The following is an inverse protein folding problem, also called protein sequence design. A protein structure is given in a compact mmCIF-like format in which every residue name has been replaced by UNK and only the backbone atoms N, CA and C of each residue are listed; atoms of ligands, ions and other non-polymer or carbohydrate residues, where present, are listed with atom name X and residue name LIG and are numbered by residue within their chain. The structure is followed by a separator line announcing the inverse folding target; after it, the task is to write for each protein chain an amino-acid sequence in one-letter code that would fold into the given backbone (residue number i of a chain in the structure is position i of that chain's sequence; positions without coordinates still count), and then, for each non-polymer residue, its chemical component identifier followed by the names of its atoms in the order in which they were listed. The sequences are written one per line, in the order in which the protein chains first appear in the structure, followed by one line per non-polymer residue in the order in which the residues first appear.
data_IF_650878016392
#
_entry.id   IF_650878016392
#
_cell.length_a   1.000
_cell.length_b   1.000
_cell.length_c   1.000
_cell.angle_alpha   90.00
_cell.angle_beta   90.00
_cell.angle_gamma   90.00
#
_symmetry.space_group_name_H-M   'P 1'
#
loop_
_entity.id
_entity.type
_entity.pdbx_description
1 polymer ?
#
# COMPACT_ATOMS: atom_id res chain seq x y z
N UNK A 1 29.62 8.38 14.95
CA UNK A 1 29.16 8.99 13.92
C UNK A 1 28.32 8.70 12.44
N UNK A 2 28.53 7.43 12.88
CA UNK A 2 28.04 6.40 11.50
C UNK A 2 27.11 5.99 11.09
N UNK A 3 26.24 6.40 11.69
CA UNK A 3 24.71 6.07 10.69
C UNK A 3 24.09 6.56 9.97
N UNK A 4 24.53 8.06 10.31
CA UNK A 4 23.78 9.24 9.36
C UNK A 4 24.06 9.32 7.95
N UNK A 5 25.23 8.65 7.31
CA UNK A 5 25.60 8.80 6.10
C UNK A 5 24.60 7.65 5.43
N UNK A 6 24.30 6.59 5.61
CA UNK A 6 23.47 5.68 4.67
C UNK A 6 21.84 6.75 4.94
N UNK A 7 21.54 7.04 5.73
CA UNK A 7 20.61 7.72 6.06
C UNK A 7 20.41 9.04 5.41
N UNK A 8 21.04 9.51 5.13
CA UNK A 8 21.17 11.16 4.25
C UNK A 8 20.92 10.51 2.37
N UNK A 9 21.94 9.45 2.41
CA UNK A 9 21.71 8.99 1.07
C UNK A 9 20.60 8.70 1.12
N UNK A 10 20.37 7.50 1.40
CA UNK A 10 18.30 7.59 1.40
C UNK A 10 17.40 8.29 1.54
N UNK A 11 17.40 9.54 2.52
CA UNK A 11 16.60 10.65 2.56
C UNK A 11 16.52 11.67 0.85
N UNK A 12 18.16 11.32 0.53
CA UNK A 12 17.95 12.23 -0.53
C UNK A 12 17.69 11.35 -2.03
N UNK A 13 17.93 10.41 -2.21
CA UNK A 13 16.99 9.15 -2.90
C UNK A 13 15.68 9.30 -2.88
N UNK A 14 14.81 9.17 -1.57
CA UNK A 14 13.69 9.35 -1.09
C UNK A 14 13.45 11.07 -1.32
N UNK A 15 13.87 11.99 -1.62
CA UNK A 15 13.71 13.42 -1.89
C UNK A 15 13.39 13.02 -3.22
N UNK A 16 14.19 12.88 -4.43
CA UNK A 16 14.24 13.24 -5.50
C UNK A 16 13.32 12.40 -6.30
N UNK A 17 13.04 10.61 -5.61
CA UNK A 17 11.75 10.40 -5.83
C UNK A 17 10.12 10.39 -5.16
N UNK A 18 10.49 11.92 -4.73
CA UNK A 18 8.88 12.43 -3.53
C UNK A 18 8.10 12.71 -4.82
N UNK A 19 8.75 13.37 -6.36
CA UNK A 19 7.61 14.01 -6.38
C UNK A 19 6.20 12.71 -7.90
N UNK A 20 7.47 11.90 -7.90
CA UNK A 20 6.26 11.21 -9.00
C UNK A 20 6.02 9.95 -8.38
N UNK A 21 7.16 9.33 -7.49
CA UNK A 21 6.59 8.15 -7.40
C UNK A 21 5.48 8.45 -5.80
N UNK A 22 5.93 9.54 -5.20
CA UNK A 22 4.80 9.44 -3.82
C UNK A 22 3.69 10.02 -4.27
N UNK A 23 3.58 11.46 -5.34
CA UNK A 23 1.96 11.32 -5.65
C UNK A 23 1.24 10.00 -6.50
N UNK A 24 1.68 9.13 -7.14
CA UNK A 24 1.44 8.41 -7.60
C UNK A 24 0.85 7.40 -6.68
N UNK A 25 1.54 6.97 -5.76
CA UNK A 25 1.31 6.19 -4.45
C UNK A 25 0.35 6.86 -3.53
N UNK A 26 0.06 8.30 -3.50
CA UNK A 26 -0.34 9.29 -2.65
C UNK A 26 -2.21 9.14 -3.28
N UNK A 27 -2.33 9.00 -4.50
CA UNK A 27 -3.47 8.80 -5.65
C UNK A 27 -3.61 7.81 -4.77
N UNK A 28 -2.90 6.38 -5.17
CA UNK A 28 -3.58 5.04 -4.93
C UNK A 28 -4.18 5.23 -3.47
N UNK A 29 -3.41 5.65 -2.41
CA UNK A 29 -3.43 5.40 -1.37
C UNK A 29 -5.03 6.03 -0.56
N UNK A 30 -5.01 7.21 -1.34
CA UNK A 30 -6.31 8.55 -1.10
C UNK A 30 -7.58 7.47 -1.62
N UNK A 31 -7.92 6.67 -3.01
CA UNK A 31 -8.56 5.58 -2.89
C UNK A 31 -8.68 4.55 -2.45
N UNK A 32 -7.66 3.78 -1.87
CA UNK A 32 -7.27 2.48 -1.03
C UNK A 32 -8.15 2.37 0.21
N UNK A 33 -7.63 3.07 1.20
CA UNK A 33 -8.16 3.76 2.28
C UNK A 33 -9.59 4.15 2.69
N UNK A 34 -10.21 4.51 2.16
CA UNK A 34 -11.58 4.58 2.02
C UNK A 34 -12.26 3.26 1.28
N UNK A 35 -11.85 2.70 0.44
CA UNK A 35 -12.06 1.44 0.03
C UNK A 35 -12.17 0.01 0.57
N UNK A 36 -10.55 0.33 1.46
CA UNK A 36 -10.56 -0.87 2.54
C UNK A 36 -11.55 -0.45 4.08
N UNK A 37 -11.54 1.11 4.49
CA UNK A 37 -12.52 1.14 5.21
C UNK A 37 -14.14 0.55 4.92
N UNK A 38 -14.63 0.70 3.80
CA UNK A 38 -16.10 0.06 3.16
C UNK A 38 -16.05 -1.37 3.08
N UNK A 39 -14.89 -2.36 2.63
CA UNK A 39 -14.81 -3.66 2.29
C UNK A 39 -15.16 -4.09 4.19
N UNK A 40 -13.98 -3.08 4.80
CA UNK A 40 -14.06 -4.15 6.46
C UNK A 40 -15.44 -3.63 7.01
N UNK A 41 -16.11 -2.63 7.06
CA UNK A 41 -17.22 -2.33 7.19
C UNK A 41 -18.51 -3.41 6.83
N UNK A 42 -18.23 -3.62 5.86
CA UNK A 42 -18.93 -4.80 5.01
C UNK A 42 -19.03 -6.37 5.25
N UNK A 43 -17.66 -6.62 6.51
CA UNK A 43 -17.32 -7.61 7.10
C UNK A 43 -18.29 -8.16 8.23
N UNK A 44 -18.98 -8.92 8.46
CA UNK A 44 -19.11 -9.39 9.27
C UNK A 44 -18.71 -9.74 10.64
N UNK A 45 -18.71 -9.15 11.98
CA UNK A 45 -17.89 -9.37 13.40
C UNK A 45 -18.33 -11.09 13.67
N UNK A 46 -19.04 -11.89 12.94
CA UNK A 46 -19.25 -12.76 13.55
C UNK A 46 -19.89 -14.31 12.15
N UNK A 47 -19.18 -15.13 12.49
CA UNK A 47 -19.53 -16.54 11.62
C UNK A 47 -20.97 -16.96 11.51
N UNK A 48 -21.72 -16.32 11.79
CA UNK A 48 -23.50 -16.35 11.91
C UNK A 48 -24.26 -16.67 10.78
N UNK A 49 -24.62 -17.82 10.02
CA UNK A 49 -25.53 -18.53 9.51
C UNK A 49 -26.48 -17.91 8.61
N UNK A 50 -25.95 -16.55 8.21
CA UNK A 50 -27.08 -16.12 7.14
C UNK A 50 -26.33 -16.47 5.33
N UNK A 51 -27.22 -16.52 4.82
CA UNK A 51 -27.30 -16.57 3.18
C UNK A 51 -26.72 -15.83 2.59
N UNK A 52 -25.47 -15.63 2.52
CA UNK A 52 -24.13 -15.09 1.89
C UNK A 52 -22.99 -15.84 1.71
N UNK A 53 -22.44 -15.73 0.07
CA UNK A 53 -20.83 -16.40 0.47
C UNK A 53 -20.27 -16.55 1.65
N UNK A 54 -20.31 -17.96 1.45
CA UNK A 54 -19.37 -18.65 3.02
C UNK A 54 -18.11 -18.00 2.87
N UNK A 55 -17.76 -17.23 2.89
CA UNK A 55 -16.07 -16.40 2.79
C UNK A 55 -15.85 -16.57 4.74
N UNK A 56 -15.98 -17.48 5.39
CA UNK A 56 -15.54 -17.38 6.51
C UNK A 56 -14.03 -16.95 7.03
N UNK A 57 -13.89 -15.69 6.50
CA UNK A 57 -12.97 -14.12 6.75
C UNK A 57 -13.41 -13.88 8.22
N UNK A 58 -12.74 -13.79 9.08
CA UNK A 58 -13.05 -12.99 10.39
C UNK A 58 -12.70 -11.75 10.02
N UNK A 59 -13.20 -10.25 10.39
CA UNK A 59 -12.88 -9.30 10.33
C UNK A 59 -11.45 -9.13 10.46
N UNK A 60 -11.02 -10.03 11.59
CA UNK A 60 -9.26 -9.83 11.39
C UNK A 60 -8.60 -10.13 10.60
N UNK A 61 -8.87 -11.18 9.37
CA UNK A 61 -8.51 -11.76 8.25
C UNK A 61 -8.63 -10.74 6.96
N UNK A 62 -10.10 -9.58 7.14
CA UNK A 62 -10.35 -9.07 5.61
C UNK A 62 -9.15 -7.64 5.71
N UNK A 63 -9.46 -7.50 7.50
CA UNK A 63 -8.01 -6.72 7.23
C UNK A 63 -6.68 -6.76 7.28
N UNK A 64 -6.53 -8.02 8.13
CA UNK A 64 -4.87 -8.53 7.19
C UNK A 64 -5.01 -8.44 6.14
N UNK A 65 -5.54 -9.25 5.10
CA UNK A 65 -5.58 -9.32 3.66
C UNK A 65 -5.46 -8.13 3.06
N UNK A 66 -6.40 -7.19 3.51
CA UNK A 66 -6.61 -5.17 2.88
C UNK A 66 -4.95 -4.98 3.06
N UNK A 67 -4.15 -5.24 4.65
CA UNK A 67 -2.89 -5.07 4.81
C UNK A 67 -2.09 -5.36 4.00
N UNK A 68 -2.06 -6.35 3.88
CA UNK A 68 -1.17 -7.61 2.91
C UNK A 68 -1.00 -6.90 1.54
N UNK A 69 -1.98 -6.37 0.83
CA UNK A 69 -2.09 -6.03 -0.70
C UNK A 69 -1.72 -4.45 -0.59
N UNK A 70 -2.27 -3.55 0.27
CA UNK A 70 -1.67 -2.64 0.17
C UNK A 70 0.12 -2.13 0.25
N UNK A 71 0.37 -3.15 1.22
CA UNK A 71 1.80 -3.68 1.28
C UNK A 71 2.69 -4.10 -0.42
N UNK A 72 1.89 -4.64 -0.80
CA UNK A 72 2.18 -5.26 -2.32
C UNK A 72 2.38 -4.30 -3.23
N UNK A 73 1.10 -3.46 -3.15
CA UNK A 73 0.17 -3.06 -4.25
C UNK A 73 1.57 -1.29 -4.00
N UNK A 74 2.09 -0.70 -2.99
CA UNK A 74 2.51 0.07 -2.82
C UNK A 74 4.24 -0.22 -3.19
N UNK A 75 5.05 -1.67 -2.92
CA UNK A 75 5.97 -1.79 -3.58
C UNK A 75 5.88 -2.44 -4.70
N UNK A 76 4.78 -2.74 -5.53
CA UNK A 76 4.80 -2.13 -7.11
C UNK A 76 4.93 -0.89 -7.52
N UNK A 77 4.20 0.02 -7.10
CA UNK A 77 3.74 1.17 -7.60
C UNK A 77 5.28 1.73 -7.58
N UNK A 78 6.32 1.27 -6.10
CA UNK A 78 7.49 2.36 -5.62
C UNK A 78 8.25 1.89 -7.02
N UNK A 79 8.63 0.51 -7.23
CA UNK A 79 9.55 -0.31 -8.08
C UNK A 79 9.33 0.09 -9.40
N UNK A 80 8.04 -0.14 -9.98
CA UNK A 80 7.87 0.88 -11.45
C UNK A 80 8.45 1.88 -11.65
N UNK A 81 7.46 2.78 -10.96
CA UNK A 81 7.64 4.30 -11.22
C UNK A 81 9.27 4.53 -11.13
N UNK A 82 10.24 3.65 -9.66
CA UNK A 82 11.25 3.81 -10.17
C UNK A 82 12.39 3.60 -11.03
N UNK A 83 12.05 2.36 -11.39
CA UNK A 83 12.17 2.04 -12.78
C UNK A 83 12.14 2.61 -14.27
N UNK A 84 10.69 3.12 -14.30
CA UNK A 84 10.60 3.71 -15.19
C UNK A 84 11.55 5.60 -15.47
N UNK A 85 11.55 6.16 -13.94
CA UNK A 85 12.28 7.40 -14.11
C UNK A 85 13.97 7.32 -14.68
N UNK A 86 14.45 5.90 -14.25
CA UNK A 86 15.86 5.62 -13.87
C UNK A 86 15.94 5.00 -16.11
N UNK A 87 14.86 5.05 -16.86
CA UNK A 87 14.41 4.49 -18.14
C UNK A 87 14.63 5.99 -18.66
N UNK A 88 13.96 7.18 -18.39
CA UNK A 88 13.75 8.56 -18.83
C UNK A 88 15.18 9.17 -19.18
N UNK A 89 15.95 9.19 -17.94
CA UNK A 89 17.19 9.72 -17.47
C UNK A 89 18.46 9.29 -18.17
N UNK A 90 18.46 8.12 -19.32
CA UNK A 90 19.33 7.25 -19.57
C UNK A 90 19.29 8.12 -21.74
#
# INVERSE_FOLDING_TARGET
MLPIIPLFFFSLITYKMRDVVTQAWMRFALVWIPLSIVLAALTPDSPAGGFGPQISLGKGDTVFVMSLLFVLISLTIITWKYLATRKLSK
#
